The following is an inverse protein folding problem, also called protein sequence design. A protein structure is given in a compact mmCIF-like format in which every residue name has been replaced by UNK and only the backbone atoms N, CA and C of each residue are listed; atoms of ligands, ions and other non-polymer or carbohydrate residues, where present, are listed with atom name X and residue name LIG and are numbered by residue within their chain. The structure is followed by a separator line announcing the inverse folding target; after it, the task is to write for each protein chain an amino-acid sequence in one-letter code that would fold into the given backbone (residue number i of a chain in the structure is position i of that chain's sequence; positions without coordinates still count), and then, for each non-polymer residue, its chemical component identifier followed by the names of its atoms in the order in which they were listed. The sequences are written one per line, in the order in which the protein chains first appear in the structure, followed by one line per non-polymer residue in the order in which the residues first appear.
data_IF_843683205319
#
_entry.id   IF_843683205319
#
_cell.length_a   1.000
_cell.length_b   1.000
_cell.length_c   1.000
_cell.angle_alpha   90.00
_cell.angle_beta   90.00
_cell.angle_gamma   90.00
#
_symmetry.space_group_name_H-M   'P 1'
#
loop_
_entity.id
_entity.type
_entity.pdbx_description
1 polymer ?
#
# COMPACT_ATOMS: atom_id res chain seq x y z
N UNK A 1 -32.05 3.52 2.41
CA UNK A 1 -31.41 1.73 3.14
C UNK A 1 -29.91 2.23 2.19
N UNK A 2 -29.23 2.54 3.22
CA UNK A 2 -27.57 2.83 2.86
C UNK A 2 -26.97 1.72 2.80
N UNK A 3 -26.55 1.31 1.77
CA UNK A 3 -25.67 0.04 1.85
C UNK A 3 -24.42 0.08 2.15
N UNK A 4 -24.20 -0.55 3.29
CA UNK A 4 -22.57 -0.44 3.66
C UNK A 4 -21.53 -1.34 2.85
N UNK A 5 -20.49 -1.10 2.01
CA UNK A 5 -20.10 -2.02 1.00
C UNK A 5 -19.02 -2.38 2.14
N UNK A 6 -19.07 -3.68 1.34
CA UNK A 6 -18.02 -4.48 2.42
C UNK A 6 -16.82 -4.16 1.83
N UNK A 7 -15.65 -4.63 3.28
CA UNK A 7 -14.19 -4.00 3.05
C UNK A 7 -14.05 -4.51 1.88
N UNK A 8 -13.65 -3.97 0.76
CA UNK A 8 -12.65 -4.92 -0.59
C UNK A 8 -11.50 -5.12 0.07
N UNK A 9 -11.00 -6.75 -0.07
CA UNK A 9 -10.55 -7.20 0.94
C UNK A 9 -9.09 -6.76 -0.61
N UNK A 10 -8.38 -5.72 0.80
CA UNK A 10 -7.20 -5.11 0.29
C UNK A 10 -5.96 -6.37 -0.13
N UNK A 11 -5.17 -6.41 -1.36
CA UNK A 11 -4.40 -7.15 -1.35
C UNK A 11 -3.32 -6.99 -0.63
N UNK A 12 -2.67 -7.90 0.65
CA UNK A 12 -1.44 -7.29 0.95
C UNK A 12 -0.63 -6.94 0.02
N UNK A 13 0.39 -5.68 0.15
CA UNK A 13 1.47 -5.31 -0.40
C UNK A 13 2.45 -6.67 -1.38
N UNK A 14 2.61 -7.36 -0.21
CA UNK A 14 3.81 -8.56 -0.04
C UNK A 14 2.87 -9.63 -1.14
N UNK A 15 2.22 -9.47 -1.41
CA UNK A 15 1.45 -10.68 -2.29
C UNK A 15 1.99 -10.34 -3.75
N UNK A 16 2.00 -9.54 -4.04
CA UNK A 16 2.17 -9.25 -5.53
C UNK A 16 4.15 -8.68 -5.40
N UNK A 17 4.74 -8.91 -6.45
CA UNK A 17 5.88 -7.79 -6.71
C UNK A 17 5.66 -6.26 -7.36
N UNK A 18 6.82 -5.47 -6.75
CA UNK A 18 6.59 -4.25 -7.48
C UNK A 18 6.62 -3.57 -8.19
N UNK A 19 6.94 -4.68 -9.22
CA UNK A 19 6.86 -4.49 -11.22
C UNK A 19 5.26 -4.77 -11.07
N UNK A 20 4.51 -5.29 -10.60
CA UNK A 20 3.07 -6.05 -10.50
C UNK A 20 2.40 -4.58 -10.57
N UNK A 21 2.90 -4.32 -8.98
CA UNK A 21 2.30 -3.00 -8.67
C UNK A 21 2.47 -2.24 -9.30
N UNK A 22 3.45 -1.61 -10.00
CA UNK A 22 3.72 -0.45 -11.03
C UNK A 22 2.49 -0.42 -12.34
N UNK A 23 2.79 -1.97 -12.59
CA UNK A 23 2.45 -1.93 -13.80
C UNK A 23 0.50 -2.18 -13.62
N UNK A 24 0.15 -2.29 -12.66
CA UNK A 24 -0.83 -2.24 -12.39
C UNK A 24 -1.57 -0.42 -12.04
N UNK A 25 -0.65 0.44 -11.66
CA UNK A 25 -0.91 1.91 -12.01
C UNK A 25 -0.64 2.16 -12.79
N UNK A 26 0.56 2.13 -13.42
CA UNK A 26 0.51 2.40 -15.37
C UNK A 26 -1.11 1.95 -15.85
N UNK A 27 -1.39 0.66 -15.84
CA UNK A 27 -2.90 0.32 -16.44
C UNK A 27 -3.61 1.30 -16.01
N UNK A 28 -3.72 1.71 -14.38
CA UNK A 28 -5.11 2.48 -14.48
C UNK A 28 -4.89 3.80 -15.13
N UNK A 29 -3.74 4.65 -14.86
CA UNK A 29 -3.49 5.63 -15.61
C UNK A 29 -3.89 5.91 -16.79
N UNK A 30 -3.31 4.90 -17.84
CA UNK A 30 -3.74 4.94 -19.39
C UNK A 30 -4.85 4.61 -19.49
N UNK A 31 -5.97 4.28 -18.69
CA UNK A 31 -7.13 4.09 -18.62
C UNK A 31 -8.15 5.82 -18.25
N UNK A 32 -7.24 6.94 -17.65
CA UNK A 32 -7.82 7.87 -17.25
C UNK A 32 -8.13 8.13 -15.81
N UNK A 33 -8.02 6.94 -15.00
CA UNK A 33 -7.97 6.64 -13.67
C UNK A 33 -6.58 7.14 -12.59
N UNK A 34 -6.92 7.94 -12.31
CA UNK A 34 -5.53 8.80 -11.65
C UNK A 34 -5.87 8.82 -9.99
N UNK A 35 -7.29 8.72 -9.91
CA UNK A 35 -7.66 9.06 -8.43
C UNK A 35 -8.47 7.71 -7.72
N UNK A 36 -8.57 7.71 -6.38
CA UNK A 36 -9.78 6.76 -5.91
C UNK A 36 -9.13 5.23 -5.65
N UNK A 37 -10.14 4.62 -4.78
CA UNK A 37 -9.89 3.55 -3.83
C UNK A 37 -8.84 2.68 -4.50
N UNK A 38 -8.68 2.20 -5.94
CA UNK A 38 -7.61 1.38 -6.29
C UNK A 38 -6.41 2.26 -6.78
N UNK A 39 -6.43 3.26 -7.09
CA UNK A 39 -5.01 3.95 -7.10
C UNK A 39 -4.49 4.03 -6.10
N UNK A 40 -5.40 4.78 -4.84
CA UNK A 40 -4.69 4.78 -3.38
C UNK A 40 -3.86 3.27 -2.79
N UNK A 41 -4.74 2.23 -3.24
CA UNK A 41 -4.22 0.82 -2.71
C UNK A 41 -2.47 0.52 -3.61
N UNK A 42 -2.87 1.08 -4.97
CA UNK A 42 -1.45 0.46 -5.45
C UNK A 42 -0.33 1.68 -5.12
N UNK A 43 -0.60 3.06 -4.96
CA UNK A 43 0.36 3.52 -4.39
C UNK A 43 0.63 3.15 -2.71
N UNK A 44 -0.37 3.17 -1.64
CA UNK A 44 -0.10 2.15 -0.60
C UNK A 44 0.93 0.95 -0.98
N UNK A 45 0.39 0.41 -1.19
CA UNK A 45 1.61 -1.03 -2.15
C UNK A 45 2.90 -0.60 -2.29
N UNK A 46 3.16 0.76 -3.17
CA UNK A 46 4.22 0.65 -3.62
C UNK A 46 4.96 1.88 -2.50
N UNK A 47 4.15 2.35 -1.63
CA UNK A 47 5.25 2.87 -0.70
C UNK A 47 5.72 1.99 0.40
N UNK A 48 4.52 1.02 0.94
CA UNK A 48 5.06 -0.05 1.77
C UNK A 48 6.51 -0.86 1.09
N UNK A 49 6.73 -0.94 -0.38
CA UNK A 49 7.56 -1.64 -0.75
C UNK A 49 8.97 -0.89 -0.75
N UNK A 50 8.68 0.87 -0.35
CA UNK A 50 9.55 1.36 -0.39
C UNK A 50 10.23 1.26 0.84
N UNK A 51 9.54 1.78 1.84
CA UNK A 51 9.84 1.23 3.46
C UNK A 51 10.63 -0.09 3.78
N UNK A 52 9.87 -1.28 2.89
CA UNK A 52 10.75 -2.37 2.99
C UNK A 52 12.46 -2.03 2.75
N UNK A 53 12.48 -1.56 1.65
CA UNK A 53 13.62 -1.45 0.50
C UNK A 53 14.63 -0.75 2.03
N UNK A 54 14.42 0.30 2.01
CA UNK A 54 14.78 1.60 3.11
C UNK A 54 15.19 0.60 4.56
N UNK A 55 14.64 0.26 4.87
CA UNK A 55 14.64 -0.98 5.92
C UNK A 55 15.84 -1.97 5.60
N UNK A 56 15.83 -2.67 4.91
CA UNK A 56 17.10 -3.62 4.07
C UNK A 56 18.32 -2.33 3.98
N UNK A 57 18.28 -1.46 3.58
CA UNK A 57 19.43 -0.67 3.33
C UNK A 57 19.90 -0.46 4.65
N UNK A 58 19.58 -0.52 5.93
CA UNK A 58 20.24 -0.60 7.21
C UNK A 58 20.58 -1.95 7.41
N UNK A 59 21.20 -2.69 6.77
CA UNK A 59 21.99 -3.98 7.03
C UNK A 59 20.38 -5.19 7.60
N UNK A 60 19.38 -4.25 8.08
CA UNK A 60 17.92 -5.41 8.48
C UNK A 60 17.83 -6.58 8.01
N UNK A 61 17.54 -7.95 8.02
CA UNK A 61 17.12 -8.61 7.03
C UNK A 61 15.84 -8.80 6.24
N UNK A 62 15.46 -9.36 5.26
CA UNK A 62 14.50 -9.02 4.59
C UNK A 62 13.23 -9.73 5.18
N UNK A 63 12.83 -10.25 5.76
CA UNK A 63 11.57 -10.66 6.37
C UNK A 63 11.85 -9.93 7.60
N UNK A 64 12.40 -9.45 9.15
CA UNK A 64 12.16 -8.69 9.80
C UNK A 64 11.84 -6.85 9.11
N UNK A 65 12.50 -6.59 8.38
CA UNK A 65 12.09 -5.38 7.29
C UNK A 65 10.35 -5.51 6.52
N UNK A 66 9.84 -6.32 6.63
CA UNK A 66 8.50 -6.89 5.95
C UNK A 66 7.94 -6.67 7.74
N UNK A 67 8.11 -7.08 8.20
CA UNK A 67 7.42 -6.58 9.54
C UNK A 67 7.69 -5.20 9.90
N UNK A 68 8.48 -4.64 9.74
CA UNK A 68 8.57 -3.39 10.52
C UNK A 68 7.95 -2.35 9.24
N UNK A 69 7.53 -2.63 7.73
CA UNK A 69 6.94 -1.81 6.97
C UNK A 69 5.38 -1.97 7.15
N UNK A 70 5.27 -3.53 7.39
CA UNK A 70 3.72 -3.80 8.20
C UNK A 70 3.82 -2.60 9.37
N UNK A 71 4.22 -2.46 10.15
CA UNK A 71 3.43 -1.78 11.51
C UNK A 71 3.75 -0.14 11.43
N UNK A 72 4.99 0.23 10.20
CA UNK A 72 5.05 1.54 9.70
C UNK A 72 3.70 2.08 8.59
N UNK A 73 2.87 0.92 7.82
CA UNK A 73 2.10 0.99 7.33
C UNK A 73 0.81 0.88 7.95
N UNK A 74 0.44 0.57 8.99
CA UNK A 74 -0.41 0.34 10.29
C UNK A 74 -0.41 1.28 10.50
N UNK A 75 0.49 2.29 11.28
CA UNK A 75 0.59 3.63 12.20
C UNK A 75 0.16 4.66 10.62
N UNK A 76 0.71 4.46 9.76
CA UNK A 76 0.25 5.59 9.07
C UNK A 76 -1.49 5.82 8.77
N UNK A 77 -1.53 4.71 8.70
CA UNK A 77 -3.37 4.35 8.46
C UNK A 77 -4.30 5.08 9.71
N UNK A 78 -3.66 5.07 10.64
CA UNK A 78 -4.23 5.47 12.19
C UNK A 78 -4.20 6.69 12.02
N UNK A 79 -2.79 7.11 11.63
CA UNK A 79 -2.70 8.76 11.69
C UNK A 79 -3.64 9.82 10.76
N UNK A 80 -3.92 8.86 9.72
CA UNK A 80 -4.71 9.34 8.16
C UNK A 80 -6.14 9.35 9.34
N UNK A 81 -6.43 8.29 9.98
CA UNK A 81 -7.73 8.15 10.73
C UNK A 81 -7.89 9.41 11.54
N UNK A 82 -6.99 9.67 12.22
CA UNK A 82 -6.95 10.55 13.50
C UNK A 82 -7.21 12.03 13.05
N UNK A 83 -6.29 12.07 11.50
CA UNK A 83 -6.68 13.70 10.73
C UNK A 83 -7.87 13.60 10.44
N UNK A 84 -8.40 12.93 9.79
CA UNK A 84 -9.90 12.94 9.30
C UNK A 84 -11.10 13.37 9.88
N UNK A 85 -11.04 12.98 11.64
CA UNK A 85 -12.20 13.12 12.85
C UNK A 85 -11.72 14.85 12.98
#
# INVERSE_FOLDING_TARGET
MTATSPPVSATHPRDRSVESWRSRLGAMASRGETDGPRVDEARAALSWWRHRQSIIETGISPERAEELADLISAEAATDAEAVAR
#
